data_IF_365230011409
#
_entry.id   IF_365230011409
#
_cell.length_a   1.000
_cell.length_b   1.000
_cell.length_c   1.000
_cell.angle_alpha   90.00
_cell.angle_beta   90.00
_cell.angle_gamma   90.00
#
_symmetry.space_group_name_H-M   'P 1'
#
loop_
_entity.id
_entity.type
_entity.pdbx_description
1 polymer ?
#
# COMPACT_ATOMS: atom_id res chain seq x y z
N UNK A 1 19.69 1.52 0.91
CA UNK A 1 18.74 1.80 1.80
C UNK A 1 19.44 3.67 2.26
N UNK A 2 18.88 4.72 1.33
CA UNK A 2 19.59 5.76 1.48
C UNK A 2 19.60 6.59 2.64
N UNK A 3 20.77 6.93 2.73
CA UNK A 3 21.55 7.66 4.18
C UNK A 3 21.05 8.98 3.96
N UNK A 4 19.73 9.30 4.14
CA UNK A 4 18.90 11.22 4.28
C UNK A 4 20.01 11.53 6.06
N UNK A 5 20.31 12.16 5.86
CA UNK A 5 20.55 12.49 7.66
C UNK A 5 19.96 13.86 7.21
N UNK A 6 18.34 14.05 8.13
CA UNK A 6 17.70 15.05 9.08
C UNK A 6 16.68 14.51 7.64
N UNK A 7 15.84 15.48 7.73
CA UNK A 7 14.28 15.51 7.14
C UNK A 7 14.46 16.09 5.73
N UNK A 8 14.54 15.25 4.57
CA UNK A 8 14.78 15.57 3.22
C UNK A 8 13.40 15.44 2.88
N UNK A 9 13.10 16.70 1.69
CA UNK A 9 11.53 16.72 0.93
C UNK A 9 11.49 15.53 -0.29
N UNK A 10 10.77 14.52 0.03
CA UNK A 10 10.78 14.27 -1.33
C UNK A 10 9.37 14.70 -1.98
N UNK A 11 9.85 14.95 -3.32
CA UNK A 11 8.87 15.69 -4.00
C UNK A 11 7.71 14.39 -4.17
N UNK A 12 8.11 13.21 -4.71
CA UNK A 12 6.73 12.02 -5.00
C UNK A 12 6.14 11.17 -3.80
N UNK A 13 6.91 11.81 -2.37
CA UNK A 13 6.71 10.94 -1.36
C UNK A 13 4.78 10.94 -1.44
N UNK A 14 4.06 11.72 -1.38
CA UNK A 14 2.91 11.79 -1.29
C UNK A 14 1.66 10.81 -1.96
N UNK A 15 2.21 10.39 -3.64
CA UNK A 15 2.09 9.32 -4.33
C UNK A 15 1.77 8.12 -3.67
N UNK A 16 3.35 7.68 -3.36
CA UNK A 16 3.62 6.40 -2.50
C UNK A 16 2.60 6.63 -1.38
N UNK A 17 2.58 7.36 -0.37
CA UNK A 17 1.70 7.44 0.91
C UNK A 17 0.22 7.49 1.24
N UNK A 18 -0.07 8.36 -0.48
CA UNK A 18 -1.72 7.73 -0.75
C UNK A 18 -2.28 6.49 -1.18
N UNK A 19 -1.48 5.72 -2.32
CA UNK A 19 -1.55 4.42 -2.45
C UNK A 19 -1.64 3.58 -1.23
N UNK A 20 -0.80 3.44 0.19
CA UNK A 20 -0.55 2.85 1.39
C UNK A 20 -1.75 3.33 2.36
N UNK A 21 -2.43 4.88 1.61
CA UNK A 21 -3.16 5.08 2.91
C UNK A 21 -4.81 4.95 2.18
N UNK A 22 -4.50 4.36 0.42
CA UNK A 22 -5.70 4.06 0.17
C UNK A 22 -6.30 2.50 0.13
N UNK A 23 -4.96 1.83 0.40
CA UNK A 23 -4.78 0.50 0.73
C UNK A 23 -5.38 -0.15 1.99
N UNK A 24 -5.41 0.90 2.98
CA UNK A 24 -5.82 0.77 4.59
C UNK A 24 -7.15 0.88 4.56
N UNK A 25 -7.87 1.11 4.04
CA UNK A 25 -9.52 0.96 3.58
C UNK A 25 -9.94 -0.60 3.02
N UNK A 26 -8.91 -1.45 3.02
CA UNK A 26 -9.07 -2.93 2.57
C UNK A 26 -9.23 -3.81 4.31
N UNK A 27 -10.23 -3.93 4.65
CA UNK A 27 -10.85 -4.68 5.90
C UNK A 27 -9.43 -5.65 6.08
N UNK A 28 -9.24 -6.39 5.36
CA UNK A 28 -8.66 -7.64 5.22
C UNK A 28 -6.75 -7.25 5.26
N UNK A 29 -6.74 -5.75 4.81
CA UNK A 29 -5.00 -5.62 5.29
C UNK A 29 -5.10 -4.63 6.30
N UNK A 30 -6.17 -4.43 7.19
CA UNK A 30 -5.75 -4.17 8.62
C UNK A 30 -5.46 -4.78 9.65
N UNK A 31 -5.09 -5.92 9.85
CA UNK A 31 -4.58 -6.92 10.61
C UNK A 31 -3.63 -7.58 9.85
N UNK A 32 -2.27 -7.97 10.21
CA UNK A 32 -1.94 -9.03 9.80
C UNK A 32 -2.20 -10.07 10.08
N UNK A 33 -3.72 -10.62 9.52
CA UNK A 33 -4.31 -12.10 9.53
C UNK A 33 -4.04 -12.75 8.47
N UNK A 34 -2.99 -12.93 7.90
CA UNK A 34 -2.39 -13.63 7.06
C UNK A 34 -0.89 -14.86 7.37
N UNK A 35 -1.21 -15.67 7.71
CA UNK A 35 -0.50 -16.79 8.06
C UNK A 35 1.21 -16.75 7.07
N UNK A 36 1.25 -16.43 6.19
CA UNK A 36 2.29 -16.86 5.55
C UNK A 36 2.94 -14.96 4.56
N UNK A 37 4.23 -14.63 3.98
CA UNK A 37 4.57 -13.65 3.48
C UNK A 37 3.72 -13.69 2.02
N UNK A 38 3.89 -14.92 1.31
CA UNK A 38 3.30 -15.02 0.31
C UNK A 38 1.47 -15.17 -0.07
N UNK A 39 0.73 -15.21 0.82
CA UNK A 39 -0.60 -14.63 1.23
C UNK A 39 -0.70 -13.43 1.51
N UNK A 40 0.11 -12.65 2.57
CA UNK A 40 -0.14 -11.78 2.35
C UNK A 40 0.30 -10.54 1.28
N UNK A 41 1.11 -10.66 0.30
CA UNK A 41 1.66 -10.33 -0.53
C UNK A 41 0.52 -10.87 -1.90
N UNK A 42 -0.23 -11.85 -1.77
CA UNK A 42 -1.26 -11.99 -2.75
C UNK A 42 -2.45 -10.74 -2.18
N UNK A 43 -2.95 -10.57 -1.50
CA UNK A 43 -3.41 -9.64 -0.67
C UNK A 43 -3.65 -8.19 -0.86
N UNK A 44 -1.88 -8.06 -0.78
CA UNK A 44 -1.83 -6.53 -1.43
C UNK A 44 -2.11 -6.15 -2.71
N UNK A 45 -1.86 -7.27 -3.78
CA UNK A 45 -2.21 -6.96 -5.45
C UNK A 45 -3.54 -7.27 -5.27
N UNK A 46 -4.34 -8.38 -5.17
CA UNK A 46 -5.97 -8.30 -5.05
C UNK A 46 -6.51 -6.81 -4.63
N UNK A 47 -6.42 -6.08 -3.47
CA UNK A 47 -6.52 -4.91 -3.36
C UNK A 47 -6.49 -3.93 -3.70
N UNK A 48 -4.67 -3.65 -4.43
CA UNK A 48 -4.27 -2.84 -5.63
C UNK A 48 -5.62 -2.92 -6.97
N UNK A 49 -5.97 -4.48 -7.52
CA UNK A 49 -6.47 -4.28 -8.49
C UNK A 49 -7.95 -4.29 -8.47
N UNK A 50 -8.43 -4.32 -7.04
CA UNK A 50 -9.94 -3.65 -6.74
C UNK A 50 -10.25 -2.29 -6.64
N UNK A 51 -8.82 -2.02 -6.79
CA UNK A 51 -9.06 -0.36 -6.48
C UNK A 51 -9.22 0.44 -7.54
N UNK A 52 -8.04 0.10 -8.43
CA UNK A 52 -8.03 0.60 -9.85
C UNK A 52 -9.49 0.20 -10.44
N UNK A 53 -10.18 -0.72 -10.49
CA UNK A 53 -11.14 -1.38 -11.20
C UNK A 53 -12.10 -0.62 -10.70
N UNK A 54 -12.20 -0.38 -9.23
CA UNK A 54 -13.37 0.64 -9.23
C UNK A 54 -13.45 2.23 -9.24
N UNK A 55 -12.26 2.39 -10.25
CA UNK A 55 -12.35 4.11 -10.85
C UNK A 55 -12.18 3.58 -12.20
N UNK A 56 -12.04 2.83 -13.27
CA UNK A 56 -12.61 2.45 -14.07
C UNK A 56 -13.93 2.50 -14.86
N UNK A 57 -14.54 1.47 -13.55
CA UNK A 57 -16.00 1.95 -13.58
C UNK A 57 -16.49 2.57 -13.01
#
# INVERSE_FOLDING_TARGET
SDRAEGFVVLPKRWIVERSFAWLGRCRRLTKDVEATIPSSCAWLMIAHIRRVLRKIN
#
